data_IF_931504570429
#
_entry.id   IF_931504570429
#
_cell.length_a   1.000
_cell.length_b   1.000
_cell.length_c   1.000
_cell.angle_alpha   90.00
_cell.angle_beta   90.00
_cell.angle_gamma   90.00
#
_symmetry.space_group_name_H-M   'P 1'
#
loop_
_entity.id
_entity.type
_entity.pdbx_description
1 polymer ?
#
# COMPACT_ATOMS: atom_id res chain seq x y z
N UNK A 1 -14.14 4.43 3.19
CA UNK A 1 -13.32 4.60 1.93
C UNK A 1 -12.17 4.08 2.08
N UNK A 2 -12.09 2.84 0.98
CA UNK A 2 -10.63 2.31 0.40
C UNK A 2 -9.78 2.80 0.28
N UNK A 3 -8.44 3.40 0.50
CA UNK A 3 -7.41 3.86 0.24
C UNK A 3 -6.13 2.85 -0.31
N UNK A 4 -5.70 3.08 -1.06
CA UNK A 4 -4.01 2.28 -1.34
C UNK A 4 -2.95 3.46 -1.39
N UNK A 5 -2.35 3.05 -0.44
CA UNK A 5 -0.66 3.43 -0.02
C UNK A 5 -0.02 2.84 -0.97
N UNK A 6 1.42 3.12 -1.77
CA UNK A 6 2.05 2.30 -2.59
C UNK A 6 3.24 3.42 -3.09
N UNK A 7 4.69 3.16 -3.04
CA UNK A 7 5.32 3.38 -4.12
C UNK A 7 6.01 3.38 -4.74
N UNK A 8 6.12 3.67 -6.42
CA UNK A 8 6.36 2.63 -7.36
C UNK A 8 7.75 3.56 -8.59
N UNK A 9 8.15 2.55 -9.01
CA UNK A 9 8.93 3.09 -10.40
C UNK A 9 8.39 3.73 -11.68
N UNK A 10 9.09 4.21 -12.06
CA UNK A 10 8.52 4.51 -13.64
C UNK A 10 7.51 3.75 -14.61
N UNK A 11 8.21 2.04 -14.15
CA UNK A 11 7.23 1.00 -14.59
C UNK A 11 6.54 0.55 -13.52
N UNK A 12 6.03 1.04 -12.85
CA UNK A 12 4.76 0.50 -11.63
C UNK A 12 5.72 -0.26 -11.05
N UNK A 13 7.20 -0.71 -10.54
CA UNK A 13 7.38 -1.17 -10.03
C UNK A 13 7.37 -1.08 -8.77
N UNK A 14 7.01 -2.11 -7.39
CA UNK A 14 6.95 -1.70 -6.17
C UNK A 14 7.96 -2.40 -5.14
N UNK A 15 8.27 -3.78 -5.57
CA UNK A 15 9.77 -4.55 -5.07
C UNK A 15 10.19 -5.40 -5.67
N UNK A 16 11.55 -5.66 -5.29
CA UNK A 16 12.74 -6.39 -5.41
C UNK A 16 12.90 -7.70 -4.97
N UNK A 17 12.92 -8.89 -5.41
CA UNK A 17 13.35 -10.22 -4.78
C UNK A 17 12.96 -10.38 -3.29
N UNK A 18 11.19 -9.78 -3.33
CA UNK A 18 10.30 -9.76 -1.98
C UNK A 18 9.59 -8.54 -2.34
N UNK A 19 9.03 -8.23 -1.11
CA UNK A 19 8.14 -7.70 -0.40
C UNK A 19 8.19 -6.17 -0.10
N UNK A 20 10.00 -5.94 -0.33
CA UNK A 20 10.42 -4.42 -0.09
C UNK A 20 11.00 -4.04 -1.32
N UNK A 21 10.46 -2.83 -1.75
CA UNK A 21 11.38 -1.82 -2.38
C UNK A 21 12.84 -1.71 -2.76
N UNK A 22 13.60 -1.96 -3.85
CA UNK A 22 15.20 -1.80 -3.86
C UNK A 22 15.71 -0.53 -3.57
N UNK A 23 14.38 0.47 -2.71
CA UNK A 23 15.16 1.77 -2.38
C UNK A 23 14.76 2.31 -1.31
N UNK A 24 15.45 3.06 -0.20
CA UNK A 24 14.74 3.51 1.20
C UNK A 24 15.05 5.10 0.99
N UNK A 25 14.08 5.28 1.39
CA UNK A 25 13.29 7.33 1.49
C UNK A 25 12.99 7.16 2.14
N UNK A 26 13.80 8.43 3.38
CA UNK A 26 12.83 8.50 4.66
C UNK A 26 11.85 9.20 4.66
N UNK A 27 11.93 10.28 3.75
CA UNK A 27 10.92 10.84 4.16
C UNK A 27 9.45 10.32 3.53
N UNK A 28 9.36 9.38 2.67
CA UNK A 28 8.34 8.34 1.81
C UNK A 28 7.45 7.75 3.25
N UNK A 29 8.98 6.80 4.11
CA UNK A 29 9.10 5.68 5.06
C UNK A 29 7.94 6.86 5.97
N UNK A 30 8.49 7.45 6.58
CA UNK A 30 7.54 9.36 7.36
C UNK A 30 6.16 8.99 6.75
N UNK A 31 6.07 10.02 5.72
CA UNK A 31 4.49 9.63 4.79
C UNK A 31 3.76 8.71 4.97
N UNK A 32 4.04 7.47 4.68
CA UNK A 32 3.81 6.51 5.32
C UNK A 32 3.10 5.98 6.36
N UNK A 33 4.01 6.41 7.58
CA UNK A 33 3.80 6.46 8.72
C UNK A 33 2.75 6.88 9.26
N UNK A 34 2.42 8.51 8.51
CA UNK A 34 2.07 9.43 9.32
C UNK A 34 0.56 8.96 8.40
N UNK A 35 0.18 9.05 7.29
CA UNK A 35 -0.84 8.76 6.41
C UNK A 35 -1.90 7.26 6.53
N UNK A 36 -1.04 6.04 7.34
CA UNK A 36 -1.72 4.87 7.60
C UNK A 36 -2.51 5.25 9.39
N UNK A 37 -2.24 6.24 9.73
CA UNK A 37 -2.77 6.77 11.27
C UNK A 37 -4.01 7.25 10.88
N UNK A 38 -4.32 7.98 9.51
CA UNK A 38 -5.58 8.74 9.60
C UNK A 38 -6.66 7.56 9.37
N UNK A 39 -7.67 8.63 9.48
CA UNK A 39 -9.01 7.66 9.23
C UNK A 39 -9.15 6.89 9.99
N UNK A 40 -8.74 6.74 11.23
CA UNK A 40 -9.23 5.38 12.13
C UNK A 40 -7.92 4.02 12.14
N UNK A 41 -7.10 4.84 10.98
CA UNK A 41 -5.55 3.54 11.27
C UNK A 41 -6.03 2.23 10.81
N UNK A 42 -6.76 1.98 9.93
CA UNK A 42 -6.81 0.00 9.93
C UNK A 42 -6.25 0.18 8.46
N UNK A 43 -5.28 -0.72 8.63
CA UNK A 43 -4.24 -1.19 7.27
C UNK A 43 -4.55 -2.87 7.28
N UNK A 44 -4.66 -3.06 5.23
CA UNK A 44 -4.99 -4.04 4.54
C UNK A 44 -3.55 -4.68 4.04
N UNK A 45 -3.19 -5.60 4.80
CA UNK A 45 -1.81 -6.51 4.03
C UNK A 45 -1.87 -7.88 3.57
N UNK A 46 -0.89 -8.55 3.21
CA UNK A 46 -0.85 -9.82 2.57
C UNK A 46 0.28 -10.11 3.44
N UNK A 47 0.20 -11.25 3.63
CA UNK A 47 1.11 -11.96 4.72
C UNK A 47 2.38 -12.31 4.60
N UNK A 48 2.97 -12.23 3.29
CA UNK A 48 3.94 -11.90 2.44
C UNK A 48 4.47 -10.41 2.98
N UNK A 49 4.10 -9.61 3.18
CA UNK A 49 3.85 -8.31 3.27
C UNK A 49 4.42 -7.90 4.88
N UNK A 50 3.57 -8.42 6.06
CA UNK A 50 3.75 -8.89 7.25
C UNK A 50 5.01 -9.10 7.34
N UNK A 51 5.54 -10.42 6.76
CA UNK A 51 6.40 -11.23 7.09
C UNK A 51 7.64 -10.51 6.91
N UNK A 52 8.08 -9.83 5.53
CA UNK A 52 9.03 -9.63 4.67
C UNK A 52 9.46 -7.44 5.44
N UNK A 53 8.44 -7.31 5.13
CA UNK A 53 8.41 -5.70 5.47
C UNK A 53 8.06 -5.25 6.87
N UNK A 54 6.93 -6.02 7.47
CA UNK A 54 7.11 -5.54 8.65
C UNK A 54 7.96 -6.56 9.78
N UNK A 55 8.47 -7.18 9.63
CA UNK A 55 9.14 -8.23 10.54
C UNK A 55 8.36 -9.31 11.17
N UNK A 56 7.31 -9.33 11.40
CA UNK A 56 6.46 -10.00 11.71
C UNK A 56 5.98 -8.91 13.07
N UNK A 57 6.00 -7.76 12.96
CA UNK A 57 5.27 -6.93 13.97
C UNK A 57 4.35 -5.71 13.25
N UNK A 58 3.17 -5.67 13.61
CA UNK A 58 2.20 -5.76 13.34
C UNK A 58 2.49 -3.48 13.39
N UNK A 59 1.80 -3.01 12.38
CA UNK A 59 2.06 -1.44 12.98
C UNK A 59 1.52 -0.77 14.23
N UNK A 60 2.21 0.09 15.19
CA UNK A 60 1.90 0.27 16.17
C UNK A 60 0.59 1.47 15.89
N UNK A 61 -0.46 1.38 16.97
CA UNK A 61 -1.05 2.40 17.13
C UNK A 61 -2.55 2.37 15.86
N UNK A 62 -2.53 0.82 15.34
CA UNK A 62 -3.17 0.86 14.34
C UNK A 62 -3.67 -0.44 14.27
N UNK A 63 -5.02 -0.94 13.47
CA UNK A 63 -5.77 -2.32 13.67
C UNK A 63 -5.05 -2.87 12.25
N UNK A 64 -4.39 -4.04 12.39
CA UNK A 64 -3.95 -4.85 11.30
C UNK A 64 -4.25 -5.97 11.06
N UNK A 65 -4.94 -6.23 9.76
CA UNK A 65 -5.86 -7.06 8.89
C UNK A 65 -4.48 -8.08 8.06
N UNK A 66 -4.38 -9.34 8.14
CA UNK A 66 -3.03 -10.09 7.66
C UNK A 66 -3.56 -10.64 6.83
N UNK A 67 -3.89 -11.17 5.34
CA UNK A 67 -4.43 -11.72 4.39
C UNK A 67 -3.37 -12.92 4.05
N UNK A 68 -3.73 -14.10 4.39
CA UNK A 68 -3.77 -15.56 4.23
C UNK A 68 -4.35 -16.45 3.94
N UNK A 69 -4.30 -17.79 3.90
CA UNK A 69 -4.84 -18.96 3.60
C UNK A 69 -4.96 -19.60 4.98
N UNK A 70 -4.02 -19.68 5.34
CA UNK A 70 -3.47 -20.35 6.60
C UNK A 70 -4.28 -19.54 7.90
N UNK A 71 -5.18 -20.32 8.60
CA UNK A 71 -5.92 -19.98 9.54
C UNK A 71 -5.37 -19.17 11.00
N UNK A 72 -4.01 -19.71 11.18
CA UNK A 72 -3.65 -19.89 12.11
C UNK A 72 -3.33 -18.12 13.10
N UNK A 73 -3.80 -17.96 14.11
CA UNK A 73 -3.94 -16.91 14.59
C UNK A 73 -2.21 -15.94 14.61
N UNK A 74 -2.38 -14.70 14.38
CA UNK A 74 -1.31 -13.80 14.71
C UNK A 74 -1.49 -12.74 16.09
N UNK A 75 -0.43 -12.74 16.40
CA UNK A 75 -0.41 -11.43 17.64
C UNK A 75 -0.40 -10.40 17.37
N UNK A 76 -1.41 -10.03 17.62
CA UNK A 76 -1.65 -8.11 17.29
C UNK A 76 -2.64 -8.04 15.82
N UNK A 77 -2.89 -8.95 15.33
CA UNK A 77 -3.16 -8.65 13.95
C UNK A 77 -4.71 -9.72 13.72
N UNK A 78 -5.24 -9.50 13.00
CA UNK A 78 -6.18 -9.97 12.85
C UNK A 78 -6.39 -10.83 11.22
N UNK A 79 -6.78 -11.94 11.03
CA UNK A 79 -6.14 -12.94 10.40
C UNK A 79 -7.55 -12.85 9.14
N UNK A 80 -7.43 -12.96 7.90
CA UNK A 80 -8.09 -12.50 6.94
C UNK A 80 -7.78 -13.57 6.22
N UNK A 81 -9.05 -14.43 6.18
CA UNK A 81 -8.57 -15.72 5.12
C UNK A 81 -9.76 -15.76 3.55
N UNK A 82 -10.26 -14.94 3.61
CA UNK A 82 -11.10 -15.00 2.53
C UNK A 82 -11.34 -12.84 2.10
N UNK A 83 -10.44 -12.37 0.96
CA UNK A 83 -10.19 -11.60 0.99
C UNK A 83 -11.24 -10.79 -0.19
N UNK A 84 -11.72 -11.97 -0.77
CA UNK A 84 -13.15 -10.89 -1.38
C UNK A 84 -14.20 -11.06 -0.52
N UNK A 85 -14.52 -11.82 0.72
CA UNK A 85 -15.61 -11.46 1.35
C UNK A 85 -15.83 -10.62 2.49
N UNK A 86 -14.37 -10.59 2.77
CA UNK A 86 -13.74 -8.98 3.65
C UNK A 86 -14.12 -7.89 2.89
N UNK A 87 -13.86 -7.48 1.47
CA UNK A 87 -14.15 -6.49 1.00
C UNK A 87 -15.34 -6.24 0.84
N UNK A 88 -16.25 -7.17 0.19
CA UNK A 88 -17.43 -7.18 0.27
C UNK A 88 -18.33 -6.54 1.63
N UNK A 89 -17.92 -7.02 2.62
CA UNK A 89 -17.91 -7.10 4.19
C UNK A 89 -17.70 -5.46 4.79
N UNK A 90 -16.95 -5.09 4.23
CA UNK A 90 -16.39 -3.97 4.93
C UNK A 90 -17.32 -2.71 4.69
N UNK A 91 -17.19 -2.26 5.86
CA UNK A 91 -18.54 -0.91 5.84
C UNK A 91 -18.17 0.35 5.47
N UNK A 92 -19.30 0.99 4.91
CA UNK A 92 -19.03 2.50 3.40
C UNK A 92 -18.55 3.35 4.26
N UNK A 93 -19.25 3.31 5.59
CA UNK A 93 -18.46 4.24 6.25
C UNK A 93 -17.55 4.43 7.13
N UNK A 94 -16.81 3.49 7.10
CA UNK A 94 -14.95 2.64 7.33
C UNK A 94 -14.35 3.13 6.49
N UNK A 95 -13.07 3.78 6.77
CA UNK A 95 -11.82 3.96 5.90
C UNK A 95 -10.88 2.50 6.18
N UNK A 96 -10.03 2.40 5.06
CA UNK A 96 -8.91 1.06 4.89
C UNK A 96 -7.97 1.64 4.06
N UNK A 97 -6.51 0.84 4.70
CA UNK A 97 -5.35 1.21 3.74
C UNK A 97 -4.94 0.07 3.91
N UNK A 98 -5.17 0.28 2.17
CA UNK A 98 -4.17 -1.35 1.48
C UNK A 98 -3.07 -1.21 1.19
N UNK A 99 -2.11 -1.71 2.21
CA UNK A 99 -0.86 -1.30 2.04
C UNK A 99 0.90 -2.37 1.20
N UNK A 100 -0.22 -3.26 0.74
CA UNK A 100 0.35 -4.05 0.04
C UNK A 100 -0.06 -5.79 0.02
N UNK A 101 0.93 -6.52 -0.53
CA UNK A 101 1.67 -6.28 -2.19
C UNK A 101 0.81 -6.29 -3.31
N UNK A 102 1.78 -6.77 -4.56
CA UNK A 102 1.14 -6.55 -5.65
C UNK A 102 0.17 -7.63 -5.92
N UNK A 103 -0.30 -8.40 -5.18
CA UNK A 103 -1.46 -9.27 -6.04
C UNK A 103 -2.51 -8.61 -5.05
N UNK A 104 -2.74 -7.70 -3.42
CA UNK A 104 -3.30 -7.50 -2.52
C UNK A 104 -3.94 -6.28 -3.26
N UNK A 105 -2.92 -5.74 -3.66
CA UNK A 105 -3.59 -4.02 -4.57
C UNK A 105 -4.20 -4.39 -5.95
N UNK A 106 -4.18 -5.44 -6.59
CA UNK A 106 -4.86 -5.75 -7.81
C UNK A 106 -6.04 -6.71 -7.71
N UNK A 107 -6.38 -7.35 -6.66
CA UNK A 107 -7.30 -7.89 -5.48
C UNK A 107 -8.78 -6.68 -5.91
N UNK A 108 -7.89 -5.20 -4.78
CA UNK A 108 -8.92 -4.15 -4.40
C UNK A 108 -8.88 -3.21 -4.62
N UNK A 109 -8.16 -3.07 -6.12
CA UNK A 109 -8.06 -1.40 -6.92
C UNK A 109 -9.45 -1.44 -7.35
N UNK A 110 -10.30 -2.31 -8.07
CA UNK A 110 -11.89 -2.27 -8.42
C UNK A 110 -12.63 -1.38 -7.14
N UNK A 111 -12.42 -1.62 -5.98
CA UNK A 111 -13.27 -0.92 -4.97
C UNK A 111 -12.72 0.04 -4.51
N UNK A 112 -11.43 1.21 -4.86
CA UNK A 112 -10.86 1.91 -4.25
C UNK A 112 -11.03 2.87 -4.70
N UNK A 113 -11.15 3.78 -3.59
CA UNK A 113 -11.99 4.99 -4.02
C UNK A 113 -10.64 6.47 -4.29
N UNK A 114 -9.43 6.40 -3.44
CA UNK A 114 -7.82 6.70 -3.31
C UNK A 114 -6.44 6.28 -3.32
N UNK A 115 -6.01 6.64 -4.54
CA UNK A 115 -4.36 6.25 -4.09
C UNK A 115 -3.58 7.37 -3.93
N UNK A 116 -3.05 6.75 -2.54
CA UNK A 116 -1.40 7.91 -2.24
C UNK A 116 -0.29 7.42 -2.98
N UNK A 117 -0.27 7.52 -4.19
CA UNK A 117 1.40 7.59 -4.67
C UNK A 117 2.90 7.85 -4.69
N UNK A 118 3.11 7.18 -4.53
CA UNK A 118 5.07 7.58 -4.19
C UNK A 118 5.07 7.41 -5.51
N UNK A 119 5.58 8.68 -6.74
CA UNK A 119 6.10 8.37 -7.62
C UNK A 119 7.33 8.59 -7.75
N UNK A 120 8.51 7.05 -7.76
CA UNK A 120 10.02 7.64 -7.66
C UNK A 120 10.51 7.47 -9.17
N UNK A 121 10.88 8.33 -9.58
CA UNK A 121 11.85 8.64 -10.85
C UNK A 121 13.05 7.31 -11.02
N UNK A 122 12.80 6.89 -12.10
CA UNK A 122 13.73 5.67 -12.75
C UNK A 122 13.20 4.72 -12.47
N UNK A 123 14.06 3.62 -13.34
CA UNK A 123 13.66 2.05 -13.08
C UNK A 123 14.84 1.20 -12.56
N UNK A 124 13.99 0.49 -11.54
CA UNK A 124 14.59 0.16 -10.19
C UNK A 124 15.04 -1.58 -10.75
N UNK A 125 14.71 -1.89 -12.05
CA UNK A 125 14.61 -3.67 -11.98
C UNK A 125 13.99 -4.31 -10.65
N UNK A 126 12.65 -3.60 -10.49
CA UNK A 126 11.45 -4.29 -10.01
C UNK A 126 10.97 -5.50 -10.50
N UNK A 127 10.59 -7.08 -9.79
CA UNK A 127 9.87 -8.04 -10.17
C UNK A 127 8.44 -8.08 -9.29
N UNK A 128 8.19 -7.18 -8.90
CA UNK A 128 6.83 -6.73 -8.69
C UNK A 128 6.37 -5.60 -8.87
N UNK A 129 4.69 -5.68 -9.23
CA UNK A 129 4.43 -4.44 -9.59
C UNK A 129 2.89 -4.09 -9.20
N UNK A 130 2.46 -2.88 -9.46
CA UNK A 130 1.53 -2.49 -9.21
C UNK A 130 0.08 -2.39 -10.31
N UNK A 131 -0.92 -2.42 -10.47
CA UNK A 131 -1.41 -2.41 -11.63
C UNK A 131 -2.02 -1.11 -12.13
N UNK A 132 -2.03 -0.80 -13.51
CA UNK A 132 -2.15 0.08 -14.56
C UNK A 132 -3.32 0.95 -13.84
N UNK A 133 -3.15 1.90 -13.21
CA UNK A 133 -4.53 3.00 -12.77
C UNK A 133 -5.01 3.96 -13.32
N UNK A 134 -3.99 5.02 -14.06
CA UNK A 134 -4.20 5.92 -14.18
C UNK A 134 -5.55 6.19 -15.54
N UNK A 135 -5.99 4.71 -16.09
CA UNK A 135 -7.03 5.03 -17.09
C UNK A 135 -8.16 5.22 -16.26
N UNK A 136 -8.26 4.69 -15.23
CA UNK A 136 -9.49 4.81 -14.09
C UNK A 136 -9.38 6.01 -12.77
N UNK A 137 -8.48 6.73 -12.93
CA UNK A 137 -8.17 7.30 -11.78
C UNK A 137 -7.75 8.46 -12.49
N UNK A 138 -7.99 9.91 -11.73
CA UNK A 138 -7.90 11.28 -11.91
C UNK A 138 -6.64 11.05 -10.80
N UNK A 139 -5.98 12.66 -10.95
CA UNK A 139 -4.47 13.10 -10.46
C UNK A 139 -5.42 14.49 -9.67
N UNK A 140 -5.40 14.09 -8.27
CA UNK A 140 -5.97 15.14 -7.30
C UNK A 140 -5.20 16.41 -7.09
N UNK A 141 -3.75 15.82 -6.31
CA UNK A 141 -2.79 16.59 -6.01
C UNK A 141 -1.26 16.05 -6.37
N UNK A 142 -0.15 16.72 -6.03
CA UNK A 142 1.03 16.59 -6.15
C UNK A 142 1.55 17.17 -5.82
N UNK A 143 2.61 16.94 -4.49
CA UNK A 143 3.81 17.56 -4.21
C UNK A 143 4.68 17.85 -4.66
N UNK A 144 5.90 19.05 -4.19
CA UNK A 144 6.68 19.07 -4.96
C UNK A 144 7.71 18.09 -4.92
N UNK A 145 8.83 17.78 -6.23
CA UNK A 145 9.67 16.73 -6.14
C UNK A 145 11.13 17.08 -4.80
N UNK A 146 11.19 15.68 -4.38
CA UNK A 146 11.94 15.61 -3.01
C UNK A 146 13.17 14.51 -3.82
N UNK A 147 14.16 14.82 -3.18
CA UNK A 147 15.73 14.32 -4.05
C UNK A 147 16.28 13.86 -2.49
N UNK A 148 16.51 12.19 -2.40
CA UNK A 148 17.26 11.90 -1.37
C UNK A 148 18.12 10.57 -1.89
N UNK A 149 19.53 11.02 -1.64
CA UNK A 149 21.02 9.73 -2.28
C UNK A 149 20.30 9.88 -3.86
N UNK A 150 20.47 10.61 -4.47
CA UNK A 150 19.68 11.09 -5.53
C UNK A 150 18.80 10.33 -6.64
N UNK A 151 18.09 10.11 -5.23
CA UNK A 151 16.82 9.53 -6.01
C UNK A 151 15.45 10.74 -6.07
N UNK A 152 14.78 11.04 -6.52
CA UNK A 152 13.58 11.97 -6.99
C UNK A 152 12.05 10.93 -6.95
N UNK A 153 11.52 11.65 -6.21
CA UNK A 153 10.03 11.32 -5.91
C UNK A 153 8.88 11.90 -5.72
N UNK A 154 7.86 11.95 -5.84
CA UNK A 154 6.97 12.85 -5.79
C UNK A 154 5.67 12.09 -4.89
N UNK A 155 4.88 12.93 -4.13
CA UNK A 155 3.76 12.23 -3.33
C UNK A 155 2.25 12.91 -4.52
N UNK A 156 1.72 11.46 -4.95
CA UNK A 156 0.48 11.96 -5.49
C UNK A 156 -0.73 11.43 -5.28
N UNK A 157 -1.79 11.94 -5.30
CA UNK A 157 -2.68 11.27 -4.34
C UNK A 157 -4.20 11.45 -5.76
N UNK A 158 -4.27 10.26 -6.62
CA UNK A 158 -5.27 9.82 -7.24
C UNK A 158 -6.76 9.67 -6.58
N UNK A 159 -8.06 9.81 -7.52
CA UNK A 159 -8.76 9.38 -6.92
C UNK A 159 -10.24 9.07 -7.98
N UNK A 160 -10.65 8.00 -7.92
CA UNK A 160 -11.43 7.56 -8.81
C UNK A 160 -12.48 8.07 -9.45
N UNK A 161 -12.02 8.31 -10.63
CA UNK A 161 -12.91 9.07 -11.78
C UNK A 161 -14.55 8.47 -11.92
#
# INVERSE_FOLDING_TARGET
MIRHIVAIDDKRGLAKHGAMPPWHLKQDEKYFMEQTLKYGGQVLMGKKTFIEALHNHPLKDRTNYVVTHDPTPIEGAVVITDLPKFMREWPAEKDLWVIGGAEIFAQTLGQTGELYVTEVEGDFDCDRFYPEYKPSFELVSKSEPITEHGITYTFCVYRSA
#
